data_IF_566999995131
#
_entry.id   IF_566999995131
#
_cell.length_a   1.000
_cell.length_b   1.000
_cell.length_c   1.000
_cell.angle_alpha   90.00
_cell.angle_beta   90.00
_cell.angle_gamma   90.00
#
_symmetry.space_group_name_H-M   'P 1'
#
loop_
_entity.id
_entity.type
_entity.pdbx_description
1 polymer ?
#
# COMPACT_ATOMS: atom_id res chain seq x y z
N UNK A 1 24.89 -21.32 16.68
CA UNK A 1 25.38 -20.75 15.10
C UNK A 1 24.47 -21.58 14.04
N UNK A 2 23.30 -21.17 13.85
CA UNK A 2 22.01 -21.97 13.01
C UNK A 2 23.01 -22.79 11.52
N UNK A 3 22.92 -23.70 11.18
CA UNK A 3 23.69 -24.30 10.21
C UNK A 3 22.69 -23.99 8.77
N UNK A 4 22.66 -23.61 8.20
CA UNK A 4 21.81 -23.51 7.02
C UNK A 4 21.93 -24.43 6.00
N UNK A 5 21.08 -25.37 5.97
CA UNK A 5 20.96 -26.56 4.85
C UNK A 5 20.55 -25.88 3.38
N UNK A 6 21.81 -26.48 2.58
CA UNK A 6 22.29 -25.55 1.19
C UNK A 6 20.45 -26.24 1.10
N UNK A 7 19.84 -27.33 0.86
CA UNK A 7 18.41 -27.76 0.50
C UNK A 7 17.79 -26.71 0.30
N UNK A 8 17.45 -25.62 1.58
CA UNK A 8 16.75 -24.99 2.11
C UNK A 8 16.88 -23.51 1.81
N UNK A 9 18.00 -23.24 0.87
CA UNK A 9 18.38 -22.23 0.93
C UNK A 9 17.68 -22.16 -0.73
N UNK A 10 18.43 -22.92 -1.76
CA UNK A 10 17.81 -23.28 -3.11
C UNK A 10 16.25 -23.22 -3.20
N UNK A 11 15.63 -23.80 -2.22
CA UNK A 11 14.16 -23.75 -2.07
C UNK A 11 13.79 -22.76 -1.59
N UNK A 12 14.01 -21.64 -0.56
CA UNK A 12 13.46 -20.24 -0.62
C UNK A 12 13.75 -19.84 -2.14
N UNK A 13 15.57 -19.86 -2.44
CA UNK A 13 15.40 -19.33 -3.61
C UNK A 13 14.60 -19.22 -4.84
N UNK A 14 14.14 -20.77 -5.28
CA UNK A 14 13.10 -21.25 -5.78
C UNK A 14 11.46 -20.58 -6.08
N UNK A 15 11.26 -20.70 -4.59
CA UNK A 15 10.17 -19.74 -4.41
C UNK A 15 9.87 -18.20 -4.64
N UNK A 16 11.01 -17.70 -4.39
CA UNK A 16 11.14 -16.16 -4.52
C UNK A 16 10.71 -15.74 -5.60
N UNK A 17 11.74 -16.40 -6.96
CA UNK A 17 12.01 -16.36 -8.23
C UNK A 17 10.43 -16.52 -8.08
N UNK A 18 9.89 -17.70 -8.04
CA UNK A 18 8.51 -18.47 -8.48
C UNK A 18 7.46 -17.01 -8.38
N UNK A 19 7.54 -16.08 -7.20
CA UNK A 19 6.55 -15.27 -7.21
C UNK A 19 7.15 -14.09 -7.29
N UNK A 20 8.05 -13.50 -7.73
CA UNK A 20 8.56 -12.54 -8.80
C UNK A 20 8.11 -12.69 -10.25
N UNK A 21 7.79 -14.18 -10.62
CA UNK A 21 7.45 -14.46 -11.91
C UNK A 21 5.99 -14.05 -11.83
N UNK A 22 5.31 -14.15 -11.06
CA UNK A 22 3.84 -14.02 -10.83
C UNK A 22 3.36 -13.41 -11.17
N UNK A 23 4.46 -12.25 -10.04
CA UNK A 23 3.75 -10.93 -9.46
C UNK A 23 4.19 -10.05 -10.95
N UNK A 24 5.04 -10.69 -11.58
CA UNK A 24 5.69 -9.70 -13.22
C UNK A 24 5.37 -10.64 -14.19
N UNK A 25 5.23 -10.87 -14.50
CA UNK A 25 4.58 -11.36 -16.18
C UNK A 25 5.28 -11.16 -16.88
N UNK A 26 6.28 -11.92 -17.97
CA UNK A 26 6.79 -11.62 -18.57
C UNK A 26 5.78 -10.77 -19.72
N UNK A 27 6.09 -9.31 -20.04
CA UNK A 27 5.79 -8.63 -20.96
C UNK A 27 6.17 -9.50 -22.94
N UNK A 28 5.26 -9.82 -23.14
CA UNK A 28 5.57 -10.62 -24.79
C UNK A 28 4.92 -9.44 -25.84
N UNK A 29 6.12 -8.26 -25.84
CA UNK A 29 5.86 -7.32 -26.53
C UNK A 29 5.11 -7.66 -28.38
N UNK A 30 4.27 -7.41 -28.30
CA UNK A 30 3.49 -7.81 -29.70
C UNK A 30 3.86 -6.32 -30.83
N UNK A 31 4.84 -6.77 -31.68
CA UNK A 31 5.33 -5.50 -32.57
C UNK A 31 4.36 -5.08 -33.75
N UNK A 32 3.32 -4.35 -32.90
CA UNK A 32 1.95 -3.64 -33.29
C UNK A 32 2.32 -2.36 -33.55
N UNK A 33 2.25 -1.37 -35.27
CA UNK A 33 2.57 0.17 -35.51
C UNK A 33 2.66 0.43 -34.71
N UNK A 34 3.24 1.59 -34.28
CA UNK A 34 3.26 2.32 -33.16
C UNK A 34 2.15 3.52 -33.77
N UNK A 35 1.24 3.31 -33.16
CA UNK A 35 0.25 4.31 -33.36
C UNK A 35 0.77 5.53 -32.33
N UNK A 36 0.34 6.76 -32.23
CA UNK A 36 1.09 7.50 -30.93
C UNK A 36 0.55 7.35 -29.58
N UNK A 37 1.11 6.81 -28.65
CA UNK A 37 0.86 6.03 -27.02
C UNK A 37 0.08 7.21 -26.63
N UNK A 38 -1.34 6.32 -26.15
CA UNK A 38 -1.93 7.26 -25.22
C UNK A 38 -1.40 8.06 -24.01
N UNK A 39 -1.74 9.53 -24.03
CA UNK A 39 -1.39 10.35 -22.93
C UNK A 39 -1.58 9.39 -22.01
N UNK A 40 -0.48 9.43 -20.75
CA UNK A 40 -0.88 8.65 -19.04
C UNK A 40 -2.03 9.33 -18.29
N UNK A 41 -3.22 8.50 -18.64
CA UNK A 41 -4.00 9.25 -17.73
C UNK A 41 -3.69 9.00 -16.27
N UNK A 42 -3.63 9.60 -15.58
CA UNK A 42 -2.91 10.19 -13.82
C UNK A 42 -4.51 10.67 -13.16
N UNK A 43 -5.54 9.75 -12.81
CA UNK A 43 -6.53 10.19 -12.02
C UNK A 43 -6.34 10.43 -10.92
N UNK A 44 -5.42 11.53 -10.59
CA UNK A 44 -5.28 11.82 -9.33
C UNK A 44 -6.31 12.01 -8.03
N UNK A 45 -7.42 11.37 -8.37
CA UNK A 45 -8.88 11.24 -7.19
C UNK A 45 -8.24 10.57 -5.97
N UNK A 46 -7.83 9.25 -6.38
CA UNK A 46 -7.30 8.22 -5.58
C UNK A 46 -6.46 8.77 -4.38
N UNK A 47 -5.72 9.92 -4.42
CA UNK A 47 -4.51 10.43 -3.54
C UNK A 47 -5.38 11.47 -3.06
N UNK A 48 -6.06 12.03 -3.25
CA UNK A 48 -7.93 13.18 -2.81
C UNK A 48 -8.60 12.55 -1.85
N UNK A 49 -9.20 10.92 -2.39
CA UNK A 49 -9.93 10.04 -1.93
C UNK A 49 -9.29 9.67 -0.60
N UNK A 50 -7.89 9.19 -0.34
CA UNK A 50 -6.74 8.62 0.05
C UNK A 50 -7.31 9.73 1.57
N UNK A 51 -6.63 11.21 1.26
CA UNK A 51 -6.83 12.07 2.14
C UNK A 51 -8.14 12.75 2.43
N UNK A 52 -9.23 12.30 1.84
CA UNK A 52 -10.53 12.62 2.56
C UNK A 52 -10.72 11.50 3.73
N UNK A 53 -10.38 10.55 3.44
CA UNK A 53 -10.60 9.42 4.21
C UNK A 53 -9.79 9.58 5.69
N UNK A 54 -8.26 9.77 5.37
CA UNK A 54 -7.84 10.19 6.83
C UNK A 54 -8.39 11.41 7.33
N UNK A 55 -8.66 12.40 7.05
CA UNK A 55 -9.11 13.68 6.89
C UNK A 55 -10.85 13.27 7.75
N UNK A 56 -11.52 12.47 7.62
CA UNK A 56 -12.62 11.90 7.98
C UNK A 56 -12.34 11.36 9.28
N UNK A 57 -11.72 10.55 8.99
CA UNK A 57 -11.15 9.36 10.45
C UNK A 57 -10.68 10.50 11.43
N UNK A 58 -9.56 11.34 11.07
CA UNK A 58 -8.97 12.25 11.93
C UNK A 58 -10.30 13.22 13.01
N UNK A 59 -11.37 13.37 12.00
CA UNK A 59 -12.07 14.38 13.04
C UNK A 59 -13.01 13.39 13.31
N UNK A 60 -13.41 12.17 13.56
CA UNK A 60 -13.95 10.97 14.31
C UNK A 60 -12.98 10.54 15.49
N UNK A 61 -12.23 10.87 15.61
CA UNK A 61 -11.14 10.88 16.65
C UNK A 61 -10.75 12.28 17.22
N UNK A 62 -10.81 12.72 16.97
CA UNK A 62 -10.79 14.22 17.26
C UNK A 62 -12.03 14.52 18.47
N UNK A 63 -13.24 14.30 17.49
CA UNK A 63 -14.55 14.46 18.27
C UNK A 63 -14.68 13.54 19.45
N UNK A 64 -14.01 12.37 19.59
CA UNK A 64 -14.32 11.13 20.30
C UNK A 64 -13.01 11.73 21.76
N UNK A 65 -12.13 12.41 21.41
CA UNK A 65 -10.78 12.45 22.66
C UNK A 65 -11.43 14.00 23.18
N UNK A 66 -11.74 14.99 22.04
CA UNK A 66 -12.33 16.11 22.77
C UNK A 66 -13.52 16.33 23.93
N UNK A 67 -14.53 14.72 23.73
CA UNK A 67 -15.55 14.39 24.85
C UNK A 67 -14.63 14.35 26.07
N UNK A 68 -13.88 13.29 26.69
CA UNK A 68 -13.57 12.96 27.60
C UNK A 68 -12.30 14.10 28.08
N UNK A 69 -11.60 14.53 27.31
CA UNK A 69 -11.14 15.53 27.85
C UNK A 69 -11.82 17.07 28.30
N UNK A 70 -12.48 17.24 27.56
CA UNK A 70 -13.13 18.41 28.20
C UNK A 70 -14.02 18.21 29.85
N UNK A 71 -14.70 16.63 29.90
CA UNK A 71 -15.07 16.03 31.05
C UNK A 71 -14.00 16.00 31.94
N UNK A 72 -12.83 15.83 31.81
CA UNK A 72 -11.72 15.84 32.69
C UNK A 72 -11.20 17.01 33.35
N UNK A 73 -11.71 18.36 32.41
CA UNK A 73 -10.81 19.69 33.03
C UNK A 73 -12.30 20.02 33.88
N UNK A 74 -13.63 19.68 33.58
CA UNK A 74 -14.72 20.18 34.06
C UNK A 74 -14.22 19.52 35.91
N UNK A 75 -13.86 18.09 35.81
CA UNK A 75 -13.31 17.52 37.42
C UNK A 75 -12.56 18.17 38.34
N UNK A 76 -11.52 18.70 37.59
CA UNK A 76 -9.96 19.54 38.00
C UNK A 76 -9.88 20.60 38.38
N UNK A 77 -11.13 21.48 38.17
CA UNK A 77 -11.91 22.37 39.12
C UNK A 77 -12.89 22.96 39.77
#
# INVERSE_FOLDING_TARGET
>A
MASFSLRTVFSAMAMFALACAICWPPSVAKADSMAPAPAPASDGTSIDQGIAYVLMLMAVLLTYLIHPLDASSSFFF
#
